data_IF_722820065099
#
_entry.id   IF_722820065099
#
_cell.length_a   1.000
_cell.length_b   1.000
_cell.length_c   1.000
_cell.angle_alpha   90.00
_cell.angle_beta   90.00
_cell.angle_gamma   90.00
#
_symmetry.space_group_name_H-M   'P 1'
#
loop_
_entity.id
_entity.type
_entity.pdbx_description
1 polymer ?
#
# COMPACT_ATOMS: atom_id res chain seq x y z
N UNK A 1 20.83 -13.83 -4.13
CA UNK A 1 20.47 -12.61 -4.45
C UNK A 1 18.68 -12.99 -4.65
N UNK A 2 18.21 -11.69 -4.04
CA UNK A 2 16.73 -11.94 -4.22
C UNK A 2 15.85 -10.81 -5.42
N UNK A 3 15.24 -11.06 -5.88
CA UNK A 3 14.68 -10.80 -7.49
C UNK A 3 12.69 -10.17 -7.02
N UNK A 4 12.78 -9.11 -7.45
CA UNK A 4 11.25 -8.93 -7.45
C UNK A 4 10.66 -8.30 -9.10
N UNK A 5 9.28 -8.29 -8.89
CA UNK A 5 8.70 -7.43 -9.68
C UNK A 5 8.03 -6.41 -9.70
N UNK A 6 7.86 -5.72 -10.05
CA UNK A 6 7.02 -4.21 -9.77
C UNK A 6 5.84 -3.90 -11.04
N UNK A 7 4.60 -3.00 -10.26
CA UNK A 7 3.56 -3.06 -10.42
C UNK A 7 3.39 -1.44 -10.56
N UNK A 8 3.15 -0.92 -11.90
CA UNK A 8 2.62 0.41 -11.84
C UNK A 8 1.11 0.54 -12.85
N UNK A 9 1.03 -0.98 -13.19
CA UNK A 9 -0.48 -0.89 -14.52
C UNK A 9 -0.05 0.10 -15.68
N UNK A 10 0.95 0.41 -16.24
CA UNK A 10 0.89 1.72 -17.66
C UNK A 10 -0.06 1.10 -18.32
N UNK A 11 -0.70 1.79 -19.05
CA UNK A 11 -1.74 2.00 -19.70
C UNK A 11 -1.86 3.39 -20.75
N UNK A 12 -0.58 3.22 -22.18
CA UNK A 12 0.01 3.82 -22.68
C UNK A 12 -1.43 4.20 -23.84
N UNK A 13 -2.07 5.52 -24.14
CA UNK A 13 -2.84 5.95 -25.33
C UNK A 13 -3.09 5.10 -27.00
N UNK A 14 -3.37 4.99 -27.58
CA UNK A 14 -5.39 5.40 -27.04
C UNK A 14 -5.51 4.29 -26.31
N UNK A 15 -6.56 4.55 -25.23
CA UNK A 15 -7.15 3.56 -24.78
C UNK A 15 -8.29 2.67 -25.39
N UNK A 16 -8.08 1.15 -25.38
CA UNK A 16 -9.01 0.02 -25.18
C UNK A 16 -10.04 0.45 -24.62
N UNK A 17 -11.40 -0.35 -24.72
CA UNK A 17 -12.22 -0.28 -23.53
C UNK A 17 -12.29 -1.77 -22.92
N UNK A 18 -11.20 -2.53 -22.91
CA UNK A 18 -11.14 -3.16 -22.22
C UNK A 18 -9.91 -3.26 -21.37
N UNK A 19 -8.47 -2.18 -21.58
CA UNK A 19 -7.58 -2.05 -21.07
C UNK A 19 -7.31 -2.15 -19.55
N UNK A 20 -7.79 -1.47 -19.07
CA UNK A 20 -7.63 -1.71 -17.28
C UNK A 20 -8.34 -2.92 -16.92
N UNK A 21 -8.92 -3.72 -17.71
CA UNK A 21 -9.91 -5.20 -17.29
C UNK A 21 -8.36 -5.74 -17.55
N UNK A 22 -7.76 -6.18 -18.58
CA UNK A 22 -6.86 -6.96 -19.26
C UNK A 22 -5.41 -6.66 -18.36
N UNK A 23 -4.74 -5.36 -18.30
CA UNK A 23 -3.74 -5.28 -17.46
C UNK A 23 -3.86 -5.82 -15.94
N UNK A 24 -5.04 -5.90 -15.34
CA UNK A 24 -5.15 -6.25 -14.16
C UNK A 24 -5.46 -7.68 -13.76
N UNK A 25 -6.04 -8.70 -15.01
CA UNK A 25 -5.87 -9.85 -15.12
C UNK A 25 -4.23 -10.72 -15.54
N UNK A 26 -3.72 -10.09 -16.66
CA UNK A 26 -2.31 -9.96 -16.94
C UNK A 26 -0.98 -10.10 -15.53
N UNK A 27 -1.51 -8.75 -15.02
CA UNK A 27 -0.80 -8.92 -14.01
C UNK A 27 -0.49 -9.94 -12.63
N UNK A 28 -2.15 -10.52 -12.36
CA UNK A 28 -2.76 -11.41 -11.55
C UNK A 28 -2.37 -12.95 -12.31
N UNK A 29 -1.92 -12.84 -13.61
CA UNK A 29 -1.55 -14.43 -14.32
C UNK A 29 0.43 -14.10 -13.87
N UNK A 30 0.86 -12.95 -14.06
CA UNK A 30 2.28 -12.85 -14.10
C UNK A 30 2.78 -13.21 -12.44
N UNK A 31 2.00 -12.48 -11.16
CA UNK A 31 2.24 -12.60 -10.36
C UNK A 31 2.28 -14.40 -10.09
N UNK A 32 1.28 -14.88 -10.20
CA UNK A 32 1.26 -16.49 -9.93
C UNK A 32 2.31 -17.27 -10.77
N UNK A 33 2.82 -16.91 -11.73
CA UNK A 33 3.94 -17.17 -12.44
C UNK A 33 5.16 -17.59 -11.84
N UNK A 34 4.95 -15.80 -11.47
CA UNK A 34 6.51 -15.12 -10.66
C UNK A 34 6.82 -16.18 -9.47
N UNK A 35 5.50 -16.12 -8.51
CA UNK A 35 5.60 -16.86 -7.27
C UNK A 35 6.04 -18.71 -7.58
N UNK A 36 5.62 -19.29 -8.92
CA UNK A 36 5.72 -20.81 -9.11
C UNK A 36 7.23 -20.73 -9.64
N UNK A 37 7.75 -19.62 -10.12
CA UNK A 37 9.46 -20.04 -10.50
C UNK A 37 10.23 -18.90 -9.83
N UNK A 38 9.85 -18.91 -8.72
CA UNK A 38 11.08 -18.27 -7.23
C UNK A 38 11.23 -16.94 -7.26
N UNK A 39 10.00 -16.22 -7.69
CA UNK A 39 10.54 -14.66 -7.62
C UNK A 39 10.46 -14.63 -5.92
N UNK A 40 10.74 -13.67 -5.49
CA UNK A 40 11.20 -13.17 -3.76
C UNK A 40 9.92 -12.59 -3.68
N UNK A 41 9.95 -11.46 -4.55
CA UNK A 41 9.07 -10.28 -4.20
C UNK A 41 8.24 -9.87 -5.21
N UNK A 42 6.60 -9.95 -5.22
CA UNK A 42 6.04 -8.98 -6.13
C UNK A 42 5.36 -7.23 -5.59
N UNK A 43 5.69 -6.38 -6.03
CA UNK A 43 5.61 -4.54 -5.67
C UNK A 43 4.95 -4.02 -6.48
N UNK A 44 3.63 -3.45 -5.20
CA UNK A 44 2.39 -2.41 -6.42
C UNK A 44 2.89 -1.20 -5.86
N UNK A 45 2.34 0.13 -6.63
CA UNK A 45 2.13 1.24 -6.59
C UNK A 45 0.85 1.58 -5.83
N UNK A 46 0.90 3.13 -5.19
CA UNK A 46 -0.41 3.57 -4.83
C UNK A 46 -0.31 4.94 -5.71
N UNK A 47 -0.52 5.35 -6.84
CA UNK A 47 -0.49 6.52 -7.70
C UNK A 47 -2.33 7.02 -7.98
N UNK A 48 -2.48 8.26 -8.43
CA UNK A 48 -3.95 8.84 -8.37
C UNK A 48 -3.20 10.44 -9.74
N UNK A 49 -4.28 9.86 -10.49
CA UNK A 49 -4.63 10.54 -11.73
C UNK A 49 -3.57 10.69 -12.42
N UNK A 50 -2.76 9.50 -12.59
CA UNK A 50 -1.97 9.29 -13.75
C UNK A 50 -2.03 9.08 -14.96
N UNK A 51 -3.01 9.36 -15.60
CA UNK A 51 -3.58 8.67 -16.76
C UNK A 51 -2.88 7.38 -17.70
N UNK A 52 -1.78 7.73 -17.62
CA UNK A 52 -0.77 6.79 -18.93
C UNK A 52 -0.08 5.91 -17.88
N UNK A 53 0.73 6.66 -16.97
CA UNK A 53 1.81 6.32 -16.20
C UNK A 53 1.08 5.03 -14.88
N UNK A 54 -0.12 5.34 -14.32
CA UNK A 54 -0.66 4.19 -13.66
C UNK A 54 -2.13 4.72 -13.21
N UNK A 55 -2.43 2.95 -13.27
CA UNK A 55 -3.86 3.03 -12.93
C UNK A 55 -3.98 2.49 -11.33
N UNK A 56 -2.85 2.33 -11.04
CA UNK A 56 -2.76 1.39 -9.42
C UNK A 56 -3.22 2.50 -8.41
N UNK A 57 -4.34 2.74 -8.00
CA UNK A 57 -5.08 3.60 -6.90
C UNK A 57 -5.06 2.86 -5.71
N UNK A 58 -5.43 1.25 -5.38
CA UNK A 58 -5.58 0.58 -4.44
C UNK A 58 -5.10 -0.51 -4.42
N UNK A 59 -3.60 -0.41 -4.35
CA UNK A 59 -2.66 -1.50 -4.59
C UNK A 59 -3.37 -2.85 -3.03
N UNK A 60 -3.67 -2.90 -2.47
CA UNK A 60 -3.89 -3.51 -1.55
C UNK A 60 -5.41 -4.44 -1.88
N UNK A 61 -6.39 -4.20 -2.70
CA UNK A 61 -7.16 -4.92 -3.68
C UNK A 61 -6.11 -6.01 -4.15
N UNK A 62 -5.15 -5.66 -5.32
CA UNK A 62 -4.34 -6.25 -5.83
C UNK A 62 -3.47 -7.12 -5.55
N UNK A 63 -2.87 -6.78 -4.50
CA UNK A 63 -1.83 -7.83 -3.38
C UNK A 63 -3.10 -8.59 -2.45
N UNK A 64 -4.13 -8.40 -2.32
CA UNK A 64 -5.20 -9.46 -1.50
C UNK A 64 -5.60 -10.75 -2.71
N UNK A 65 -5.85 -10.25 -4.13
CA UNK A 65 -6.21 -10.66 -5.13
C UNK A 65 -4.67 -11.79 -5.45
N UNK A 66 -3.32 -11.07 -5.44
CA UNK A 66 -2.40 -12.10 -5.58
C UNK A 66 -2.35 -13.09 -4.45
N UNK A 67 -2.51 -12.65 -3.29
CA UNK A 67 -1.94 -13.41 -1.80
C UNK A 67 -2.59 -15.08 -2.03
N UNK A 68 -4.17 -14.60 -2.84
CA UNK A 68 -5.09 -16.21 -2.68
C UNK A 68 -4.60 -16.96 -3.97
N UNK A 69 -3.76 -16.41 -4.89
CA UNK A 69 -3.14 -16.91 -5.84
C UNK A 69 -1.98 -17.44 -6.04
N UNK A 70 -0.96 -17.21 -4.87
CA UNK A 70 0.27 -17.43 -4.44
C UNK A 70 0.52 -17.93 -3.28
N UNK A 71 1.63 -18.76 -3.35
CA UNK A 71 2.16 -19.43 -1.51
C UNK A 71 3.54 -18.65 -1.17
N UNK A 72 4.37 -18.17 -1.45
CA UNK A 72 6.24 -18.14 -1.35
C UNK A 72 6.38 -16.61 -1.87
N UNK A 73 5.90 -15.84 -2.63
CA UNK A 73 6.15 -14.63 -3.32
C UNK A 73 5.81 -13.46 -2.06
N UNK A 74 6.52 -12.61 -1.66
CA UNK A 74 6.02 -11.69 -0.37
C UNK A 74 5.85 -10.77 -1.09
N UNK A 75 4.44 -9.82 -0.84
CA UNK A 75 3.56 -8.81 -0.89
C UNK A 75 3.94 -7.45 -0.47
N UNK A 76 4.49 -6.33 -1.38
CA UNK A 76 4.77 -5.12 -1.34
C UNK A 76 4.25 -4.13 -1.76
N UNK A 77 4.19 -3.21 -1.08
CA UNK A 77 3.75 -2.19 -1.53
C UNK A 77 5.03 -0.90 -1.57
N UNK A 78 4.70 -0.39 -2.99
CA UNK A 78 6.41 0.31 -3.34
C UNK A 78 5.22 1.39 -3.89
N UNK A 79 5.13 2.18 -3.20
CA UNK A 79 4.44 2.20 -1.94
C UNK A 79 3.29 2.82 -1.51
N UNK A 80 3.00 3.24 -0.06
CA UNK A 80 1.15 3.63 0.36
C UNK A 80 1.70 5.07 0.69
N UNK A 81 0.82 6.12 0.33
CA UNK A 81 1.10 7.39 0.71
C UNK A 81 0.44 7.24 1.43
N UNK A 82 1.24 8.09 2.75
CA UNK A 82 0.94 8.03 4.24
C UNK A 82 0.52 9.29 4.70
N UNK A 83 0.59 10.62 3.84
CA UNK A 83 -0.10 11.94 4.68
C UNK A 83 -1.52 11.58 4.74
N UNK A 84 -2.16 12.41 5.48
CA UNK A 84 -3.33 11.83 5.90
C UNK A 84 -4.72 12.44 4.99
N UNK A 85 -3.85 13.21 4.17
CA UNK A 85 -5.13 13.74 3.27
C UNK A 85 -4.95 12.92 2.10
N UNK A 86 -4.36 11.93 2.25
CA UNK A 86 -4.59 10.25 1.30
C UNK A 86 -5.03 9.36 2.08
N UNK A 87 -4.45 8.93 2.95
CA UNK A 87 -4.79 8.01 3.61
C UNK A 87 -4.88 8.60 4.87
N UNK A 88 -5.79 8.33 6.31
CA UNK A 88 -5.98 8.30 7.64
C UNK A 88 -5.13 6.97 7.68
N UNK A 89 -3.52 7.57 8.84
CA UNK A 89 -2.99 6.06 9.54
C UNK A 89 -4.07 5.22 10.00
N UNK A 90 -4.89 5.18 10.98
CA UNK A 90 -6.37 4.25 11.27
C UNK A 90 -6.35 3.18 10.28
N UNK A 91 -6.87 3.75 9.07
CA UNK A 91 -7.33 2.86 7.77
C UNK A 91 -6.35 2.19 7.20
N UNK A 92 -4.82 2.73 7.24
CA UNK A 92 -3.73 2.00 6.59
C UNK A 92 -2.94 0.72 7.86
N UNK A 93 -3.09 0.70 8.97
CA UNK A 93 -3.07 -0.16 9.96
C UNK A 93 -4.14 -1.27 9.95
N UNK A 94 -5.17 -0.91 9.90
CA UNK A 94 -6.35 -1.82 9.46
C UNK A 94 -6.12 -2.84 8.19
N UNK A 95 -5.99 -1.84 6.86
CA UNK A 95 -5.75 -2.43 6.28
C UNK A 95 -4.52 -3.86 5.62
N UNK A 96 -3.42 -2.73 5.83
CA UNK A 96 -2.04 -3.51 6.01
C UNK A 96 -2.44 -4.98 7.17
N UNK A 97 -2.77 -4.78 8.49
CA UNK A 97 -2.94 -5.75 9.01
C UNK A 97 -4.04 -7.05 8.78
N UNK A 98 -4.95 -6.58 7.59
CA UNK A 98 -5.91 -7.68 7.23
C UNK A 98 -5.33 -7.84 5.64
N UNK A 99 -4.37 -7.24 5.14
CA UNK A 99 -3.68 -7.98 4.09
C UNK A 99 -2.52 -8.81 4.83
N UNK A 100 -1.78 -8.03 5.66
CA UNK A 100 -1.30 -10.01 6.39
C UNK A 100 -1.67 -10.98 6.89
N UNK A 101 -2.71 -10.68 7.79
CA UNK A 101 -3.46 -12.20 7.73
C UNK A 101 -3.99 -12.91 6.26
N UNK A 102 -4.56 -12.54 5.28
CA UNK A 102 -4.85 -13.86 4.57
C UNK A 102 -3.72 -13.65 3.32
N UNK A 103 -2.85 -13.08 3.22
CA UNK A 103 -1.45 -13.26 2.90
C UNK A 103 -0.46 -14.73 3.93
N UNK A 104 -1.21 -14.88 4.87
CA UNK A 104 -0.50 -15.77 5.75
C UNK A 104 1.08 -15.13 6.40
N UNK A 105 1.38 -13.45 6.76
CA UNK A 105 2.63 -13.10 6.63
C UNK A 105 3.41 -13.00 6.03
N UNK A 106 2.68 -12.36 4.99
CA UNK A 106 4.19 -12.41 3.49
C UNK A 106 3.87 -10.72 3.16
N UNK A 107 3.32 -9.56 3.91
CA UNK A 107 3.15 -8.33 3.39
C UNK A 107 4.44 -7.73 3.47
N UNK A 108 5.13 -6.91 2.81
CA UNK A 108 5.96 -6.03 2.86
C UNK A 108 5.48 -3.88 3.27
N UNK A 109 5.82 -3.36 3.49
CA UNK A 109 4.74 -2.30 3.95
C UNK A 109 5.61 -1.27 3.52
N UNK A 110 6.14 -0.68 2.42
CA UNK A 110 6.40 0.29 1.94
C UNK A 110 5.71 1.33 1.81
N UNK A 111 6.42 2.81 2.26
CA UNK A 111 5.58 3.75 2.23
C UNK A 111 6.38 5.39 2.04
N UNK A 112 5.38 6.21 1.94
CA UNK A 112 6.09 7.60 0.94
C UNK A 112 5.13 8.72 1.15
N UNK A 113 5.29 9.50 0.65
CA UNK A 113 4.96 10.86 0.68
C UNK A 113 4.48 11.49 -0.22
N UNK A 114 4.46 11.18 -1.65
CA UNK A 114 4.49 11.35 -3.08
C UNK A 114 5.05 12.29 -3.34
N UNK A 115 5.85 12.13 -5.04
CA UNK A 115 6.67 13.29 -5.77
C UNK A 115 5.63 13.68 -6.51
N UNK A 116 4.56 13.23 -7.02
CA UNK A 116 3.12 13.70 -8.35
C UNK A 116 2.90 15.16 -7.50
N UNK A 117 2.76 16.45 -8.62
CA UNK A 117 1.75 18.09 -8.25
C UNK A 117 0.87 16.89 -8.39
N UNK A 118 0.26 16.68 -9.61
CA UNK A 118 -1.00 15.93 -9.68
C UNK A 118 -1.45 15.87 -8.45
N UNK A 119 -1.33 14.52 -7.74
CA UNK A 119 -1.05 13.71 -6.59
C UNK A 119 -1.79 14.79 -5.60
N UNK A 120 -0.74 15.04 -5.40
CA UNK A 120 -0.40 16.72 -4.26
C UNK A 120 -1.48 17.29 -4.40
N UNK A 121 -2.00 17.75 -5.31
CA UNK A 121 -2.81 18.80 -5.82
C UNK A 121 -4.41 18.32 -5.67
N UNK A 122 -4.73 16.91 -6.34
CA UNK A 122 -5.96 16.28 -6.23
C UNK A 122 -6.33 16.25 -4.73
N UNK A 123 -5.01 15.51 -4.01
CA UNK A 123 -5.57 15.50 -2.74
C UNK A 123 -5.41 16.67 -1.82
N UNK A 124 -5.03 17.88 -1.91
CA UNK A 124 -4.75 19.34 -1.43
C UNK A 124 -3.92 19.15 -0.53
N UNK A 125 -2.74 17.92 -0.29
CA UNK A 125 -1.53 17.60 0.30
C UNK A 125 -0.59 18.87 0.12
N UNK A 126 0.18 19.54 1.21
CA UNK A 126 0.58 20.71 0.93
C UNK A 126 2.10 20.18 0.77
N UNK A 127 2.47 20.25 0.01
CA UNK A 127 4.26 20.18 -0.50
C UNK A 127 5.34 20.30 0.36
N UNK A 128 4.90 21.21 1.12
CA UNK A 128 6.59 21.65 2.00
C UNK A 128 5.91 20.93 3.63
N UNK A 129 4.90 20.45 3.68
CA UNK A 129 4.65 19.76 5.01
C UNK A 129 4.61 17.65 4.90
N UNK A 130 4.53 17.53 3.23
CA UNK A 130 3.96 16.38 2.61
C UNK A 130 5.50 15.18 3.74
N UNK A 131 6.17 15.70 4.01
CA UNK A 131 7.29 14.66 4.64
C UNK A 131 7.36 14.83 5.71
N UNK A 132 6.91 16.00 6.81
CA UNK A 132 6.46 15.56 8.43
C UNK A 132 5.44 14.84 8.38
N UNK A 133 3.94 15.20 7.39
CA UNK A 133 2.89 14.73 7.66
C UNK A 133 3.18 13.16 7.65
N UNK A 134 3.80 12.61 6.53
CA UNK A 134 4.35 10.88 6.21
C UNK A 134 4.90 10.51 7.55
N UNK A 135 5.57 11.43 8.36
CA UNK A 135 6.76 10.92 9.28
C UNK A 135 5.39 10.39 10.36
N UNK A 136 4.50 11.57 10.83
CA UNK A 136 3.51 11.43 12.10
C UNK A 136 3.01 10.32 11.80
N UNK A 137 2.28 10.29 10.29
CA UNK A 137 1.34 9.24 9.91
C UNK A 137 1.97 7.67 10.33
N UNK A 138 3.01 7.66 9.84
CA UNK A 138 3.90 6.36 9.50
C UNK A 138 4.11 5.75 11.29
N UNK A 139 4.74 6.92 11.85
CA UNK A 139 4.79 6.40 13.66
C UNK A 139 3.45 5.89 13.96
N UNK A 140 2.62 6.92 14.08
CA UNK A 140 1.21 6.25 14.34
C UNK A 140 0.32 5.21 13.80
N UNK A 141 0.78 5.05 12.51
CA UNK A 141 0.45 3.50 12.16
C UNK A 141 1.17 2.15 12.48
N UNK A 142 2.26 2.45 12.51
CA UNK A 142 3.38 1.37 13.07
C UNK A 142 2.71 1.22 14.48
N UNK A 143 2.36 2.18 15.70
CA UNK A 143 1.97 2.15 16.90
C UNK A 143 0.83 1.44 17.23
N UNK A 144 -0.53 1.99 16.33
CA UNK A 144 -1.90 1.30 15.79
C UNK A 144 -1.62 -0.10 15.80
N UNK A 145 -0.55 -0.71 14.61
CA UNK A 145 -0.18 -2.06 14.86
C UNK A 145 -0.11 -2.99 15.99
N UNK A 146 0.71 -2.27 17.12
CA UNK A 146 1.07 -3.06 18.00
C UNK A 146 0.45 -2.66 19.48
N UNK A 147 0.02 -1.50 19.70
CA UNK A 147 -0.84 -1.13 20.96
C UNK A 147 -1.96 -1.78 21.20
N UNK A 148 -2.43 -2.03 22.05
CA UNK A 148 -3.75 -2.52 22.76
C UNK A 148 -4.63 -2.15 24.24
N UNK A 149 -4.94 -1.03 23.71
CA UNK A 149 -5.81 -0.46 22.90
C UNK A 149 -4.50 0.57 22.53
N UNK A 150 -4.56 1.40 21.48
CA UNK A 150 -4.03 2.30 21.17
C UNK A 150 -4.34 3.58 21.99
N UNK A 151 -3.16 4.25 22.76
CA UNK A 151 -3.79 5.62 23.39
C UNK A 151 -4.47 6.95 23.03
N UNK A 152 -4.31 6.88 21.02
CA UNK A 152 -4.94 7.99 20.74
C UNK A 152 -3.25 9.42 20.63
N UNK A 153 -4.03 10.24 19.66
CA UNK A 153 -2.63 11.03 19.65
C UNK A 153 -3.34 12.37 19.05
N UNK A 154 -2.70 13.73 19.82
CA UNK A 154 -2.87 14.55 19.11
C UNK A 154 -1.92 15.64 18.55
N UNK A 155 -1.54 15.28 17.07
CA UNK A 155 -0.34 15.56 16.17
C UNK A 155 -0.86 17.02 15.78
N UNK A 156 -0.35 17.53 14.77
CA UNK A 156 0.29 18.58 13.95
C UNK A 156 -0.70 18.28 12.40
N UNK A 157 -0.98 16.89 11.84
CA UNK A 157 -1.49 16.86 10.39
C UNK A 157 -2.73 16.17 11.21
N UNK A 158 -2.91 14.96 12.12
CA UNK A 158 -3.90 14.77 12.72
C UNK A 158 -4.29 14.18 13.81
N UNK A 159 -5.37 13.91 14.10
CA UNK A 159 -5.72 13.56 15.60
C UNK A 159 -6.58 12.27 15.82
N UNK A 160 -6.70 11.58 16.67
CA UNK A 160 -7.46 10.39 16.61
C UNK A 160 -7.87 10.01 18.12
N UNK A 161 -8.55 9.98 18.70
CA UNK A 161 -8.77 9.65 20.42
C UNK A 161 -8.70 7.65 20.76
N UNK A 162 -8.31 7.77 22.15
CA UNK A 162 -7.92 6.38 22.17
C UNK A 162 -8.94 5.24 21.62
N UNK A 163 -8.74 4.03 21.00
CA UNK A 163 -9.11 3.39 20.20
C UNK A 163 -9.02 1.85 20.32
N UNK A 164 -9.07 0.90 19.96
CA UNK A 164 -8.68 -0.48 19.81
C UNK A 164 -8.41 -0.53 18.44
N UNK A 165 -7.40 -0.39 17.39
CA UNK A 165 -7.43 -0.58 16.22
C UNK A 165 -7.29 -1.84 15.61
N UNK A 166 -8.27 -2.91 15.30
CA UNK A 166 -8.28 -4.04 14.90
C UNK A 166 -8.58 -4.20 13.24
N UNK A 167 -8.09 -5.43 12.91
CA UNK A 167 -7.50 -6.59 13.06
C UNK A 167 -5.93 -5.80 13.44
N UNK A 168 -5.29 -6.81 14.46
CA UNK A 168 -3.87 -6.36 14.46
C UNK A 168 -3.06 -7.74 13.26
N UNK A 169 -1.82 -7.12 13.21
CA UNK A 169 -0.71 -7.83 11.60
C UNK A 169 -0.58 -9.39 12.50
N UNK A 170 -0.13 -10.90 11.44
CA UNK A 170 0.22 -11.49 11.97
C UNK A 170 1.85 -10.93 12.12
N UNK A 171 2.22 -11.02 11.40
CA UNK A 171 3.62 -10.12 11.58
C UNK A 171 4.06 -9.42 13.18
N UNK A 172 5.10 -9.81 14.07
CA UNK A 172 5.49 -9.15 14.97
C UNK A 172 6.72 -8.52 14.45
N UNK A 173 7.06 -7.19 15.22
CA UNK A 173 5.90 -6.58 16.16
C UNK A 173 5.13 -5.94 15.17
N UNK A 174 5.05 -5.62 13.54
CA UNK A 174 4.40 -5.31 12.29
C UNK A 174 4.97 -6.00 11.56
N UNK A 175 4.61 -6.08 9.54
CA UNK A 175 5.13 -6.19 8.70
C UNK A 175 6.43 -5.72 8.63
N UNK A 176 7.60 -6.01 7.83
CA UNK A 176 9.22 -4.96 7.54
C UNK A 176 8.42 -3.95 6.89
N UNK A 177 9.37 -3.17 6.92
CA UNK A 177 8.67 -1.23 6.54
C UNK A 177 10.58 -1.15 5.49
#
# INVERSE_FOLDING_TARGET
MKFGIFYEHQIPRPWEADAEHRIYREALEQVELADHIGIDYAWEVEHHFLEEYSHSSAPEVFLAACSQRTRHIRLGHGIVLMPPGYNHPARVAERIAALDLVSDGRVEFGTGESASILELGGYRVSVADKRAAWRESLEQCLNMMVMAPYPGFEGKYYSMPCRNVVPKPLQKPHPPV
#
